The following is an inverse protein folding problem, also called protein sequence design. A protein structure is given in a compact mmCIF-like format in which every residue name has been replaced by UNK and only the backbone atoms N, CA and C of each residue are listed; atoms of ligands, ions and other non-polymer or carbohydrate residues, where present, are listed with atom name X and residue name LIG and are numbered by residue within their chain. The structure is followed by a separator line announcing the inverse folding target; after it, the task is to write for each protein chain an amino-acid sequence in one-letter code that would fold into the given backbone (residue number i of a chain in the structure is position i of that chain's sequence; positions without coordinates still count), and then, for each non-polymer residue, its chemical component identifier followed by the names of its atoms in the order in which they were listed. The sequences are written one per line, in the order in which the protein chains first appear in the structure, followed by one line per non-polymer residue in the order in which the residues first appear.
data_IF_162049402644
#
_entry.id   IF_162049402644
#
_cell.length_a   1.000
_cell.length_b   1.000
_cell.length_c   1.000
_cell.angle_alpha   90.00
_cell.angle_beta   90.00
_cell.angle_gamma   90.00
#
_symmetry.space_group_name_H-M   'P 1'
#
loop_
_entity.id
_entity.type
_entity.pdbx_description
1 polymer ?
#
# COMPACT_ATOMS: atom_id res chain seq x y z
N UNK A 1 -16.73 6.55 -11.47
CA UNK A 1 -15.72 5.99 -11.34
C UNK A 1 -15.30 4.87 -12.47
N UNK A 2 -13.92 5.49 -13.42
CA UNK A 2 -13.49 4.56 -14.10
C UNK A 2 -12.97 3.45 -13.82
N UNK A 3 -14.01 2.19 -14.65
CA UNK A 3 -13.16 0.83 -14.62
C UNK A 3 -12.07 0.65 -14.92
N UNK A 4 -11.57 1.42 -15.93
CA UNK A 4 -10.30 0.67 -16.18
C UNK A 4 -9.15 0.46 -15.56
N UNK A 5 -9.31 1.34 -14.41
CA UNK A 5 -8.20 1.51 -13.40
C UNK A 5 -7.76 -0.11 -13.00
N UNK A 6 -9.58 -0.35 -12.36
CA UNK A 6 -9.66 -1.32 -11.84
C UNK A 6 -9.30 -2.90 -12.55
N UNK A 7 -9.48 -2.67 -13.62
CA UNK A 7 -9.21 -3.69 -14.54
C UNK A 7 -7.52 -4.25 -14.69
N UNK A 8 -6.72 -2.61 -14.49
CA UNK A 8 -5.30 -3.13 -14.47
C UNK A 8 -4.79 -3.69 -13.57
N UNK A 9 -5.05 -3.17 -12.47
CA UNK A 9 -4.62 -3.77 -11.13
C UNK A 9 -5.10 -5.35 -11.01
N UNK A 10 -6.26 -5.70 -11.34
CA UNK A 10 -6.89 -6.95 -11.19
C UNK A 10 -6.01 -8.06 -12.12
N UNK A 11 -5.45 -7.31 -12.94
CA UNK A 11 -5.04 -8.28 -13.85
C UNK A 11 -3.20 -8.17 -13.45
N UNK A 12 -3.00 -7.44 -13.01
CA UNK A 12 -1.54 -7.52 -12.74
C UNK A 12 -1.78 -8.38 -11.14
N UNK A 13 -2.51 -8.42 -10.48
CA UNK A 13 -2.85 -9.18 -9.48
C UNK A 13 -2.96 -10.78 -9.67
N UNK A 14 -3.73 -11.31 -10.58
CA UNK A 14 -3.56 -12.55 -11.27
C UNK A 14 -2.70 -13.09 -12.03
N UNK A 15 -1.69 -11.90 -13.23
CA UNK A 15 -0.21 -12.53 -13.13
C UNK A 15 0.65 -12.35 -12.11
N UNK A 16 0.32 -11.90 -11.30
CA UNK A 16 1.58 -12.47 -10.26
C UNK A 16 0.97 -14.14 -9.17
N UNK A 17 -0.11 -14.01 -9.84
CA UNK A 17 -0.36 -15.56 -8.86
C UNK A 17 0.00 -16.41 -9.94
N UNK A 18 -0.65 -16.04 -11.38
CA UNK A 18 0.01 -17.44 -12.51
C UNK A 18 1.80 -17.34 -12.58
N UNK A 19 2.59 -16.03 -12.34
CA UNK A 19 3.38 -16.63 -12.03
C UNK A 19 4.50 -17.74 -11.39
N UNK A 20 3.60 -16.98 -9.66
CA UNK A 20 3.83 -18.33 -8.76
C UNK A 20 3.65 -19.81 -9.23
N UNK A 21 2.83 -19.84 -9.87
CA UNK A 21 2.00 -20.95 -10.50
C UNK A 21 2.33 -21.68 -11.17
N UNK A 22 3.27 -20.96 -11.88
CA UNK A 22 4.13 -21.42 -13.32
C UNK A 22 5.22 -22.43 -12.67
N UNK A 23 5.88 -22.22 -11.74
CA UNK A 23 7.21 -22.98 -11.18
C UNK A 23 6.93 -24.17 -11.15
N UNK A 24 5.87 -24.51 -10.37
CA UNK A 24 5.91 -25.86 -9.99
C UNK A 24 5.79 -26.77 -11.37
N UNK A 25 6.78 -26.56 -11.86
CA UNK A 25 7.25 -28.05 -13.14
C UNK A 25 8.96 -28.37 -12.81
N UNK A 26 9.18 -29.68 -12.53
CA UNK A 26 10.32 -30.62 -12.68
C UNK A 26 11.16 -30.08 -13.54
N UNK A 27 11.98 -29.72 -12.67
CA UNK A 27 13.77 -29.49 -13.26
C UNK A 27 15.03 -29.36 -12.65
N UNK A 28 15.47 -29.85 -12.13
CA UNK A 28 16.92 -30.01 -11.52
C UNK A 28 18.01 -28.81 -11.23
N UNK A 29 18.38 -28.71 -10.28
CA UNK A 29 19.93 -27.66 -9.64
C UNK A 29 19.86 -26.70 -10.08
N UNK A 30 20.10 -25.91 -9.35
CA UNK A 30 21.27 -25.28 -8.64
C UNK A 30 21.10 -23.96 -7.69
N UNK A 31 22.12 -24.32 -6.73
CA UNK A 31 21.64 -23.28 -5.74
C UNK A 31 21.97 -21.71 -5.60
N UNK A 32 21.25 -21.78 -4.79
CA UNK A 32 21.59 -20.55 -3.45
C UNK A 32 21.15 -20.28 -2.07
N UNK A 33 21.00 -21.44 -1.66
CA UNK A 33 20.31 -21.43 -0.22
C UNK A 33 21.23 -20.58 0.81
N UNK A 34 20.40 -19.19 1.03
CA UNK A 34 21.08 -18.07 2.19
C UNK A 34 20.81 -18.80 3.58
N UNK A 35 21.92 -19.86 4.07
CA UNK A 35 22.02 -20.04 5.24
C UNK A 35 22.46 -19.50 6.66
N UNK A 36 21.23 -18.48 6.96
CA UNK A 36 21.49 -18.01 8.06
C UNK A 36 21.58 -18.56 9.47
N UNK A 37 22.87 -19.11 9.57
CA UNK A 37 23.73 -19.03 10.75
C UNK A 37 23.85 -18.23 11.91
N UNK A 38 22.73 -17.29 12.80
CA UNK A 38 22.90 -16.04 13.68
C UNK A 38 22.46 -16.94 15.09
N UNK A 39 22.85 -17.44 15.91
CA UNK A 39 22.70 -17.58 17.07
C UNK A 39 22.33 -16.42 17.51
N UNK A 40 21.07 -16.16 18.07
CA UNK A 40 20.87 -14.96 18.22
C UNK A 40 19.87 -15.91 19.23
N UNK A 41 19.99 -15.44 20.65
CA UNK A 41 19.36 -15.72 21.58
C UNK A 41 17.50 -15.86 21.42
N UNK A 42 16.39 -16.18 21.54
CA UNK A 42 15.25 -16.39 21.32
C UNK A 42 14.93 -15.68 22.25
N UNK A 43 14.53 -14.14 22.49
CA UNK A 43 13.89 -13.72 23.69
C UNK A 43 12.04 -13.89 23.06
N UNK A 44 11.72 -14.97 24.05
CA UNK A 44 10.39 -15.32 24.18
C UNK A 44 9.23 -13.82 24.53
N UNK A 45 8.89 -13.36 23.02
CA UNK A 45 7.81 -12.56 23.79
C UNK A 45 6.59 -12.43 24.49
N UNK A 46 6.79 -13.53 25.88
CA UNK A 46 5.25 -14.14 26.53
C UNK A 46 4.89 -12.72 26.75
N UNK A 47 4.15 -11.80 26.12
CA UNK A 47 3.48 -10.30 26.79
C UNK A 47 3.17 -9.81 25.57
N UNK A 48 3.31 -9.88 24.22
CA UNK A 48 2.59 -9.13 23.36
C UNK A 48 1.01 -8.92 23.04
N UNK A 49 0.46 -7.75 23.80
CA UNK A 49 -1.00 -7.98 23.61
C UNK A 49 -1.29 -7.14 22.22
N UNK A 50 -1.65 -8.15 21.50
CA UNK A 50 -2.12 -8.08 19.97
C UNK A 50 -2.97 -7.10 19.64
N UNK A 51 -3.78 -6.80 20.60
CA UNK A 51 -5.23 -6.04 20.62
C UNK A 51 -4.72 -4.65 20.99
N UNK A 52 -2.96 -3.84 21.04
CA UNK A 52 -2.80 -3.28 21.80
C UNK A 52 -2.77 -2.22 20.61
N UNK A 53 -3.62 -1.20 19.65
CA UNK A 53 -3.51 -0.57 18.55
C UNK A 53 -2.48 0.35 18.69
N UNK A 54 -2.24 1.00 19.99
CA UNK A 54 -1.30 2.07 20.45
C UNK A 54 0.17 1.73 20.26
N UNK A 55 0.63 0.98 19.88
CA UNK A 55 2.11 0.19 19.35
C UNK A 55 1.98 -0.03 17.90
N UNK A 56 2.48 0.28 17.00
CA UNK A 56 2.50 0.26 15.86
C UNK A 56 4.01 -0.73 15.89
N UNK A 57 3.81 -2.46 15.26
CA UNK A 57 5.07 -2.79 15.31
C UNK A 57 5.55 -2.43 14.17
N UNK A 58 7.08 -2.47 14.20
CA UNK A 58 7.65 -2.36 12.86
C UNK A 58 7.55 -3.64 11.68
N UNK A 59 8.07 -3.59 10.61
CA UNK A 59 7.92 -4.57 10.09
C UNK A 59 8.98 -6.03 10.82
N UNK A 60 10.11 -5.88 10.92
CA UNK A 60 10.58 -6.45 11.82
C UNK A 60 10.32 -7.18 12.93
N UNK A 61 9.20 -6.38 13.89
CA UNK A 61 8.76 -6.70 15.05
C UNK A 61 7.63 -7.49 14.74
N UNK A 62 6.93 -7.57 13.24
CA UNK A 62 5.96 -8.09 12.70
C UNK A 62 6.65 -9.83 11.97
N UNK A 63 7.60 -9.88 11.98
CA UNK A 63 8.14 -10.93 11.25
C UNK A 63 8.76 -12.04 12.21
N UNK A 64 9.00 -11.44 13.48
CA UNK A 64 9.40 -12.14 14.71
C UNK A 64 8.28 -12.40 15.57
N UNK A 65 6.97 -11.78 15.71
CA UNK A 65 5.51 -12.03 15.54
C UNK A 65 5.33 -13.10 15.24
N UNK A 66 5.52 -12.91 13.59
CA UNK A 66 4.68 -14.26 12.69
C UNK A 66 5.85 -15.60 12.86
N UNK A 67 7.14 -15.33 13.09
CA UNK A 67 7.74 -16.71 13.52
C UNK A 67 7.74 -17.17 14.91
N UNK A 68 7.03 -16.47 15.71
CA UNK A 68 6.65 -16.97 17.06
C UNK A 68 5.25 -17.67 17.20
N UNK A 69 4.77 -17.55 15.79
CA UNK A 69 3.28 -18.30 16.22
C UNK A 69 3.84 -19.78 15.92
N UNK A 70 4.05 -20.75 17.17
CA UNK A 70 4.08 -21.95 17.24
C UNK A 70 2.88 -22.77 17.28
N UNK A 71 1.70 -22.23 18.07
CA UNK A 71 0.36 -23.25 18.15
C UNK A 71 -0.55 -21.87 17.51
N UNK A 72 -2.17 -22.49 16.83
CA UNK A 72 -3.03 -21.70 16.32
C UNK A 72 -3.53 -20.32 17.12
N UNK A 73 -3.55 -19.62 17.17
CA UNK A 73 -4.01 -18.28 17.81
C UNK A 73 -5.53 -18.67 17.78
N UNK A 74 -6.35 -17.87 18.46
CA UNK A 74 -8.12 -17.48 18.05
C UNK A 74 -7.96 -16.40 17.08
N UNK A 75 -9.38 -16.71 16.61
CA UNK A 75 -9.25 -15.80 15.38
C UNK A 75 -9.47 -14.20 15.46
N UNK A 76 -10.24 -14.08 17.01
CA UNK A 76 -9.68 -12.35 16.84
C UNK A 76 -7.97 -12.48 17.21
N UNK A 77 -7.57 -13.03 17.34
CA UNK A 77 -5.98 -13.24 17.58
C UNK A 77 -5.08 -12.94 16.05
N UNK A 78 -6.18 -12.90 15.38
CA UNK A 78 -5.34 -13.26 13.56
C UNK A 78 -6.04 -11.85 13.17
N UNK A 79 -7.57 -11.44 13.71
CA UNK A 79 -7.48 -10.31 13.25
C UNK A 79 -6.58 -8.95 14.05
N UNK A 80 -6.20 -9.25 14.74
CA UNK A 80 -5.71 -8.43 15.71
C UNK A 80 -4.48 -8.43 14.56
N UNK A 81 -3.61 -9.26 14.29
CA UNK A 81 -2.48 -9.39 13.76
C UNK A 81 -2.51 -8.85 12.33
N UNK A 82 -3.98 -8.78 11.56
CA UNK A 82 -4.09 -8.23 10.06
C UNK A 82 -4.23 -6.91 10.46
N UNK A 83 -5.31 -6.03 11.46
CA UNK A 83 -5.19 -4.90 12.31
C UNK A 83 -3.95 -4.16 11.65
N UNK A 84 -2.93 -5.09 12.55
CA UNK A 84 -1.52 -3.79 12.54
C UNK A 84 -0.84 -4.14 11.55
N UNK A 85 -0.89 -5.56 10.52
CA UNK A 85 -0.33 -5.58 9.27
C UNK A 85 -0.93 -4.22 8.25
N UNK A 86 -2.10 -3.95 8.15
CA UNK A 86 -2.80 -3.15 7.79
C UNK A 86 -2.15 -1.77 8.36
N UNK A 87 -1.79 -1.46 9.27
CA UNK A 87 -1.20 -0.32 10.02
C UNK A 87 0.00 0.00 9.44
N UNK A 88 0.95 -1.07 9.73
CA UNK A 88 2.39 -0.97 9.20
C UNK A 88 2.29 -0.63 7.59
N UNK A 89 1.85 -1.15 6.41
CA UNK A 89 1.72 -1.07 5.42
C UNK A 89 0.97 0.55 5.31
N UNK A 90 0.62 1.07 5.91
CA UNK A 90 -0.04 2.43 5.72
C UNK A 90 1.23 3.33 5.91
N UNK A 91 1.57 3.34 6.89
CA UNK A 91 2.82 4.51 7.49
C UNK A 91 3.84 4.45 6.58
N UNK A 92 3.99 3.26 6.20
CA UNK A 92 5.24 3.74 4.79
C UNK A 92 4.96 4.00 3.58
N UNK A 93 3.71 4.18 3.66
CA UNK A 93 3.01 5.29 2.62
C UNK A 93 3.02 6.58 2.13
N UNK A 94 2.85 7.23 3.35
CA UNK A 94 3.10 8.63 4.36
C UNK A 94 4.54 9.49 3.21
N UNK A 95 5.45 9.06 3.49
CA UNK A 95 6.70 9.23 3.10
C UNK A 95 6.85 9.51 1.72
N UNK A 96 6.54 8.91 1.14
CA UNK A 96 6.49 8.95 -0.44
C UNK A 96 4.85 9.65 -0.90
N UNK A 97 4.14 9.64 0.01
CA UNK A 97 3.63 10.72 -0.24
C UNK A 97 3.43 12.70 -0.25
N UNK A 98 4.43 12.38 0.81
CA UNK A 98 5.47 13.62 1.28
C UNK A 98 6.73 14.14 0.32
N UNK A 99 7.43 13.04 -0.46
CA UNK A 99 8.15 13.16 -1.37
C UNK A 99 7.11 13.57 -2.41
N UNK A 100 5.98 12.92 -3.11
CA UNK A 100 5.15 13.86 -4.00
C UNK A 100 4.87 15.13 -3.97
N UNK A 101 4.56 15.69 -2.99
CA UNK A 101 3.96 16.73 -2.68
C UNK A 101 5.17 17.97 -2.75
N UNK A 102 6.26 17.85 -2.35
CA UNK A 102 8.06 18.58 -2.33
C UNK A 102 7.82 18.75 -3.83
N UNK A 103 7.79 17.14 -4.69
CA UNK A 103 8.23 17.47 -5.79
C UNK A 103 7.49 18.34 -6.92
N UNK A 104 5.87 18.46 -6.98
CA UNK A 104 4.96 19.49 -7.25
C UNK A 104 5.02 21.06 -6.88
N UNK A 105 4.69 20.98 -5.49
CA UNK A 105 4.84 22.35 -4.70
C UNK A 105 4.80 23.13 -5.45
N UNK A 106 6.18 24.04 -5.54
CA UNK A 106 6.06 24.87 -6.93
C UNK A 106 5.43 24.95 -7.95
N UNK A 107 5.37 23.95 -8.88
CA UNK A 107 4.38 24.21 -9.55
C UNK A 107 2.73 24.21 -9.32
N UNK A 108 2.03 23.62 -8.38
CA UNK A 108 1.43 23.48 -7.92
C UNK A 108 1.21 25.39 -7.18
N UNK A 109 1.92 25.71 -6.48
CA UNK A 109 1.95 27.64 -6.16
C UNK A 109 2.02 28.47 -7.47
N UNK A 110 2.85 27.90 -8.40
CA UNK A 110 2.49 29.29 -9.52
C UNK A 110 0.93 28.51 -10.05
N UNK A 111 0.75 27.89 -10.64
CA UNK A 111 -0.44 27.82 -11.54
C UNK A 111 -1.37 27.54 -11.26
N UNK A 112 -1.50 26.30 -10.12
CA UNK A 112 -3.01 26.44 -9.51
C UNK A 112 -3.27 26.81 -8.09
N UNK A 113 -2.90 27.74 -8.03
CA UNK A 113 -2.90 28.53 -6.47
C UNK A 113 -3.49 29.72 -7.17
N UNK A 114 -3.20 30.37 -7.89
CA UNK A 114 -3.46 31.67 -8.70
C UNK A 114 -5.43 31.44 -9.46
N UNK A 115 -5.46 30.49 -9.33
CA UNK A 115 -6.67 30.21 -9.80
C UNK A 115 -8.09 30.46 -8.96
N UNK A 116 -7.57 31.09 -8.28
CA UNK A 116 -8.77 31.63 -6.95
C UNK A 116 -9.24 32.96 -7.09
N UNK A 117 -8.82 33.30 -7.99
CA UNK A 117 -8.59 35.09 -7.85
C UNK A 117 -9.07 35.68 -8.96
N UNK A 118 -10.21 35.66 -9.59
CA UNK A 118 -11.25 36.34 -10.64
C UNK A 118 -11.70 37.24 -9.55
N UNK A 119 -11.45 38.75 -9.21
CA UNK A 119 -11.88 39.85 -8.42
C UNK A 119 -12.80 40.42 -9.99
N UNK A 120 -13.91 40.06 -9.12
CA UNK A 120 -15.35 41.11 -9.26
C UNK A 120 -15.42 41.34 -7.95
N UNK A 121 -15.59 42.50 -7.83
CA UNK A 121 -16.28 43.16 -6.31
C UNK A 121 -17.53 42.48 -6.17
N UNK A 122 -18.30 42.32 -6.91
CA UNK A 122 -19.39 41.76 -6.46
C UNK A 122 -20.02 40.68 -6.08
N UNK A 123 -19.45 39.73 -6.63
CA UNK A 123 -19.59 38.04 -7.02
C UNK A 123 -18.37 37.56 -7.40
N UNK A 124 -17.47 36.99 -6.11
CA UNK A 124 -16.12 36.11 -5.92
C UNK A 124 -16.72 34.89 -6.91
N UNK A 125 -16.04 34.91 -8.30
CA UNK A 125 -16.20 33.28 -8.98
C UNK A 125 -15.00 32.79 -8.69
N UNK A 126 -14.56 31.59 -7.80
CA UNK A 126 -14.10 30.38 -7.41
C UNK A 126 -14.40 29.75 -9.41
N UNK A 127 -13.59 29.79 -10.10
CA UNK A 127 -13.71 28.86 -11.01
C UNK A 127 -13.23 27.39 -10.78
N UNK A 128 -12.21 26.89 -10.15
CA UNK A 128 -11.39 25.74 -9.98
C UNK A 128 -11.38 25.14 -8.19
N UNK A 129 -10.80 24.03 -7.95
CA UNK A 129 -10.00 23.79 -6.90
C UNK A 129 -8.89 24.18 -6.82
N UNK A 130 -8.77 24.24 -5.48
CA UNK A 130 -6.48 24.53 -5.37
C UNK A 130 -6.13 23.03 -5.41
N UNK A 131 -4.75 23.28 -5.80
CA UNK A 131 -4.26 22.19 -6.03
C UNK A 131 -4.99 21.47 -6.79
N UNK A 132 -5.86 21.36 -7.76
CA UNK A 132 -6.84 20.38 -8.29
C UNK A 132 -6.17 19.06 -8.89
N UNK A 133 -4.51 19.44 -9.09
CA UNK A 133 -4.11 18.40 -9.79
C UNK A 133 -3.39 17.34 -8.48
N UNK A 134 -2.89 17.96 -7.42
CA UNK A 134 -2.59 17.11 -5.94
C UNK A 134 -3.92 16.44 -6.02
N UNK A 135 -5.03 17.53 -5.36
CA UNK A 135 -6.35 16.45 -4.55
C UNK A 135 -7.08 15.05 -5.62
N UNK A 136 -7.05 15.57 -6.95
CA UNK A 136 -7.17 14.19 -8.42
C UNK A 136 -6.46 13.29 -7.77
N UNK A 137 -4.93 13.65 -7.95
CA UNK A 137 -4.04 12.26 -7.65
C UNK A 137 -4.27 11.77 -6.19
N UNK A 138 -4.54 12.36 -5.09
CA UNK A 138 -4.85 11.44 -3.82
C UNK A 138 -5.69 11.17 -3.55
N UNK A 139 -6.39 11.81 -4.28
CA UNK A 139 -7.94 10.66 -4.36
C UNK A 139 -8.02 9.49 -5.17
N UNK A 140 -7.29 9.40 -6.17
CA UNK A 140 -7.20 8.14 -6.86
C UNK A 140 -6.67 6.86 -5.92
N UNK A 141 -5.07 7.43 -5.53
CA UNK A 141 -4.28 6.60 -4.83
C UNK A 141 -4.83 6.28 -3.86
N UNK A 142 -5.88 6.94 -3.03
CA UNK A 142 -6.64 6.57 -1.62
C UNK A 142 -7.89 5.58 -2.42
N UNK A 143 -8.10 5.50 -3.47
CA UNK A 143 -9.30 4.92 -4.05
C UNK A 143 -8.84 3.64 -4.17
N UNK A 144 -7.00 3.49 -5.23
CA UNK A 144 -6.65 2.10 -5.25
C UNK A 144 -6.11 1.39 -4.20
N UNK A 145 -5.96 2.20 -2.94
CA UNK A 145 -5.11 1.35 -1.65
C UNK A 145 -6.86 0.82 -0.89
N UNK A 146 -7.65 1.70 -0.68
CA UNK A 146 -8.69 0.93 -0.33
C UNK A 146 -9.31 0.13 -0.82
N UNK A 147 -9.86 0.02 -2.36
CA UNK A 147 -10.24 -1.08 -2.82
C UNK A 147 -9.00 -2.35 -2.82
N UNK A 148 -7.58 -2.01 -2.63
CA UNK A 148 -7.04 -3.39 -2.15
C UNK A 148 -7.27 -3.80 -0.54
N UNK A 149 -7.02 -3.13 0.52
CA UNK A 149 -7.68 -3.10 1.34
C UNK A 149 -8.63 -3.82 2.15
N UNK A 150 -9.81 -3.16 1.23
CA UNK A 150 -10.78 -3.83 1.24
C UNK A 150 -10.90 -5.91 1.09
N UNK A 151 -10.60 -5.94 -0.48
CA UNK A 151 -10.65 -6.81 -0.73
C UNK A 151 -9.33 -7.93 0.08
N UNK A 152 -8.43 -7.73 0.60
CA UNK A 152 -7.42 -8.69 0.92
C UNK A 152 -8.01 -9.01 1.96
N UNK A 153 -8.54 -8.06 2.96
CA UNK A 153 -9.53 -8.17 4.16
C UNK A 153 -10.30 -8.98 4.00
N UNK A 154 -10.85 -9.25 3.21
CA UNK A 154 -12.22 -10.16 2.83
C UNK A 154 -11.75 -11.43 2.81
N UNK A 155 -10.97 -11.51 2.18
CA UNK A 155 -9.65 -12.66 1.40
C UNK A 155 -9.66 -13.52 2.84
N UNK A 156 -8.67 -12.20 3.89
CA UNK A 156 -8.04 -13.14 4.86
C UNK A 156 -9.16 -13.52 6.12
N UNK A 157 -10.19 -12.67 6.00
CA UNK A 157 -10.97 -13.02 7.26
C UNK A 157 -11.62 -14.08 7.06
N UNK A 158 -11.93 -14.92 5.45
CA UNK A 158 -13.10 -16.15 5.16
C UNK A 158 -11.71 -17.17 5.30
N UNK A 159 -10.22 -16.90 4.51
CA UNK A 159 -9.40 -17.60 5.36
C UNK A 159 -8.81 -18.09 6.52
N UNK A 160 -9.06 -17.51 7.61
CA UNK A 160 -9.16 -17.53 9.09
C UNK A 160 -10.30 -18.49 9.39
N UNK A 161 -11.76 -18.00 8.98
CA UNK A 161 -12.67 -18.85 9.13
C UNK A 161 -12.96 -19.86 8.75
N UNK A 162 -12.48 -20.20 7.42
CA UNK A 162 -12.64 -21.68 6.87
C UNK A 162 -11.20 -22.70 7.26
N UNK A 163 -10.95 -22.12 8.62
CA UNK A 163 -9.72 -22.95 9.23
C UNK A 163 -8.64 -23.39 8.76
N UNK A 164 -7.62 -22.22 7.52
CA UNK A 164 -6.92 -22.55 7.10
C UNK A 164 -5.57 -22.66 8.34
N UNK A 165 -4.69 -23.34 8.46
CA UNK A 165 -2.98 -23.37 8.43
C UNK A 165 -2.30 -22.34 9.15
N UNK A 166 -1.61 -22.25 10.08
CA UNK A 166 -1.06 -21.39 10.33
C UNK A 166 -0.40 -21.07 9.39
N UNK A 167 0.46 -21.88 8.77
CA UNK A 167 1.56 -21.41 7.51
C UNK A 167 1.09 -21.01 6.32
N UNK A 168 -0.27 -21.13 5.66
CA UNK A 168 -1.40 -20.64 4.91
C UNK A 168 -1.35 -19.02 5.35
N UNK A 169 -1.86 -18.80 6.59
CA UNK A 169 -2.07 -17.45 7.28
C UNK A 169 -0.99 -16.96 6.67
N UNK A 170 0.57 -16.83 7.77
CA UNK A 170 1.68 -16.19 7.19
C UNK A 170 1.95 -16.26 6.19
N UNK A 171 2.06 -17.35 5.88
CA UNK A 171 2.18 -16.93 4.09
C UNK A 171 1.12 -15.62 3.02
N UNK A 172 0.37 -15.87 3.73
CA UNK A 172 -0.68 -14.65 3.25
C UNK A 172 -0.08 -13.59 3.42
N UNK A 173 -0.35 -13.33 4.54
CA UNK A 173 0.17 -12.24 5.12
C UNK A 173 1.80 -11.53 4.84
N UNK A 174 2.47 -12.28 4.26
CA UNK A 174 4.24 -11.94 3.65
C UNK A 174 3.74 -11.70 2.15
N UNK A 175 2.64 -12.30 1.71
CA UNK A 175 2.44 -11.86 0.06
C UNK A 175 1.71 -10.96 0.58
N UNK A 176 0.71 -10.64 1.27
CA UNK A 176 0.08 -9.72 0.78
C UNK A 176 1.19 -7.95 1.23
N UNK A 177 2.27 -8.36 2.60
CA UNK A 177 3.10 -6.96 2.68
C UNK A 177 3.86 -6.87 0.80
N UNK A 178 4.38 -7.63 0.60
CA UNK A 178 4.87 -7.67 -0.72
C UNK A 178 4.47 -7.23 -1.86
N UNK A 179 3.31 -7.38 -2.42
CA UNK A 179 2.02 -6.93 -3.17
C UNK A 179 1.69 -5.67 -2.52
N UNK A 180 1.55 -5.03 -1.42
CA UNK A 180 1.25 -4.10 -1.47
C UNK A 180 2.39 -2.87 -1.26
N UNK A 181 3.82 -3.29 -0.88
CA UNK A 181 5.07 -2.63 -1.10
C UNK A 181 5.30 -2.05 -2.46
N UNK A 182 4.69 -2.89 -3.58
CA UNK A 182 5.24 -3.28 -5.09
C UNK A 182 3.79 -2.50 -5.57
N UNK A 183 2.43 -2.50 -4.69
CA UNK A 183 1.49 -1.67 -5.45
C UNK A 183 1.74 -0.20 -4.92
N UNK A 184 2.51 0.32 -3.95
CA UNK A 184 2.93 1.75 -3.71
C UNK A 184 3.97 1.97 -4.33
N UNK A 185 4.64 0.97 -4.67
CA UNK A 185 5.73 2.18 -5.69
C UNK A 185 5.50 2.17 -6.88
N UNK A 186 4.62 1.40 -7.84
CA UNK A 186 3.71 1.27 -8.99
C UNK A 186 2.75 2.96 -8.97
N UNK A 187 1.81 2.71 -7.80
CA UNK A 187 1.25 4.45 -7.59
C UNK A 187 1.62 6.04 -7.69
N UNK A 188 2.93 5.30 -6.74
CA UNK A 188 4.12 6.25 -6.76
C UNK A 188 4.57 6.86 -7.84
N UNK A 189 5.13 6.05 -8.64
CA UNK A 189 5.68 6.40 -10.35
C UNK A 189 4.97 6.83 -10.97
N UNK A 190 3.41 6.07 -10.98
CA UNK A 190 2.54 6.99 -11.75
C UNK A 190 1.91 8.30 -11.47
N UNK A 191 1.70 8.83 -10.16
CA UNK A 191 1.41 9.99 -10.01
C UNK A 191 3.42 11.04 -10.02
N UNK A 192 3.88 10.74 -9.62
CA UNK A 192 5.07 10.96 -10.39
C UNK A 192 4.97 11.64 -12.10
N UNK A 193 4.92 10.66 -12.66
CA UNK A 193 5.02 10.38 -14.07
C UNK A 193 3.62 11.62 -14.38
N UNK A 194 2.66 11.42 -13.98
CA UNK A 194 1.23 12.66 -14.19
C UNK A 194 1.78 13.92 -13.81
N UNK A 195 2.40 14.42 -12.98
CA UNK A 195 3.08 15.46 -12.73
C UNK A 195 3.96 16.05 -13.22
N UNK A 196 5.24 14.79 -13.47
CA UNK A 196 6.46 15.43 -14.99
C UNK A 196 5.40 15.90 -15.99
N UNK A 197 4.50 15.12 -16.62
CA UNK A 197 3.82 15.63 -17.97
C UNK A 197 2.83 16.95 -17.78
N UNK A 198 2.40 17.26 -16.42
CA UNK A 198 1.60 18.52 -15.99
C UNK A 198 3.07 19.37 -16.41
N UNK A 199 4.20 19.58 -15.52
CA UNK A 199 5.16 20.41 -15.47
C UNK A 199 5.69 20.69 -16.64
N UNK A 200 5.90 19.60 -17.93
CA UNK A 200 6.45 19.87 -18.75
C UNK A 200 5.57 20.57 -19.81
N UNK A 201 3.99 20.26 -20.05
CA UNK A 201 3.36 21.12 -20.47
C UNK A 201 2.27 21.99 -20.04
N UNK A 202 3.06 23.23 -18.82
CA UNK A 202 2.05 23.79 -18.38
C UNK A 202 1.18 24.49 -19.03
N UNK A 203 1.02 24.77 -20.48
CA UNK A 203 -0.05 25.64 -20.99
C UNK A 203 -1.80 25.32 -21.18
N UNK A 204 -2.23 26.28 -20.43
CA UNK A 204 -3.62 26.96 -20.76
C UNK A 204 -4.46 27.56 -20.11
N UNK A 205 -4.21 28.21 -18.83
CA UNK A 205 -4.77 29.25 -18.25
C UNK A 205 -4.50 30.48 -19.11
N UNK A 206 -4.10 30.84 -20.23
CA UNK A 206 -4.12 32.23 -21.08
C UNK A 206 -5.68 32.53 -20.60
N UNK A 207 -5.89 33.18 -19.95
CA UNK A 207 -7.18 34.02 -19.50
C UNK A 207 -7.11 35.22 -19.75
#
# INVERSE_FOLDING_TARGET
MDGSVYHIYRRKLSELKNVEHSGLREGSNNEVYLKYNGVGTKKKCNNINYNDLSKQFTLEELHTVLDNLEERPSNEDFYGIWNHVLGITKEIFEDKVKYLWLYIEDYLKKYEYQCYHVWDPLYPICVNTKYRTWYKSMHDIGVALSSIDRKCTHDFYNLVKDGASIDEIKNYIYVFIKYYDTLKLVLYNERKNIFTERMKNPKRLEI
#
